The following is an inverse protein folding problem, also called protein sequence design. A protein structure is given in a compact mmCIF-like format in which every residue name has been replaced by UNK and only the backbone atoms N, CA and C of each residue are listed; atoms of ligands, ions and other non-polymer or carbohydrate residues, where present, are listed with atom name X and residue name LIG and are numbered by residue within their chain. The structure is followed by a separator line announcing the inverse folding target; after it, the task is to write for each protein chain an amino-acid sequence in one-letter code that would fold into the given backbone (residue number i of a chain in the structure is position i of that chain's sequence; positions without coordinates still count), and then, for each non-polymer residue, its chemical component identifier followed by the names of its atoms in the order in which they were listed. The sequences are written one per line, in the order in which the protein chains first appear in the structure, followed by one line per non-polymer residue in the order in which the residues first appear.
data_IF_072511199661
#
_entry.id   IF_072511199661
#
_cell.length_a   1.000
_cell.length_b   1.000
_cell.length_c   1.000
_cell.angle_alpha   90.00
_cell.angle_beta   90.00
_cell.angle_gamma   90.00
#
_symmetry.space_group_name_H-M   'P 1'
#
loop_
_entity.id
_entity.type
_entity.pdbx_description
1 polymer ?
#
# COMPACT_ATOMS: atom_id res chain seq x y z
N UNK A 1 25.26 -11.24 1.44
CA UNK A 1 24.33 -12.90 1.38
C UNK A 1 25.20 -13.60 0.43
N UNK A 2 25.14 -14.87 0.88
CA UNK A 2 25.96 -16.26 0.30
C UNK A 2 24.93 -16.36 -0.95
N UNK A 3 25.61 -16.34 -2.31
CA UNK A 3 24.34 -16.96 -2.90
C UNK A 3 24.08 -18.42 -3.32
N UNK A 4 24.76 -19.20 -2.29
CA UNK A 4 24.01 -20.94 -1.91
C UNK A 4 22.72 -20.39 -0.99
N UNK A 5 22.89 -19.83 -0.05
CA UNK A 5 21.40 -19.75 0.91
C UNK A 5 20.57 -18.84 0.22
N UNK A 6 20.44 -18.31 -1.46
CA UNK A 6 19.67 -17.37 -1.74
C UNK A 6 18.94 -18.59 -2.91
N UNK A 7 19.96 -19.45 -2.73
CA UNK A 7 19.56 -20.59 -3.95
C UNK A 7 18.58 -21.32 -3.20
N UNK A 8 19.19 -22.08 -2.01
CA UNK A 8 18.02 -22.85 -0.81
C UNK A 8 16.40 -22.38 -0.64
N UNK A 9 16.21 -20.67 -0.35
CA UNK A 9 15.17 -20.44 -0.21
C UNK A 9 14.49 -20.30 -1.19
N UNK A 10 14.78 -20.26 -2.53
CA UNK A 10 13.78 -20.43 -3.67
C UNK A 10 13.54 -21.68 -3.50
N UNK A 11 14.04 -22.78 -3.60
CA UNK A 11 13.83 -24.40 -3.57
C UNK A 11 12.65 -24.79 -2.27
N UNK A 12 13.03 -23.79 -1.11
CA UNK A 12 12.51 -24.30 -0.24
C UNK A 12 10.99 -23.91 -0.54
N UNK A 13 10.88 -22.30 -0.60
CA UNK A 13 9.10 -21.66 -1.18
C UNK A 13 8.91 -22.95 -2.17
N UNK A 14 9.49 -23.15 -3.17
CA UNK A 14 8.81 -24.02 -4.07
C UNK A 14 8.20 -25.04 -3.60
N UNK A 15 9.01 -25.82 -2.95
CA UNK A 15 8.44 -27.36 -1.86
C UNK A 15 7.61 -26.71 -1.62
N UNK A 16 7.45 -26.07 -0.78
CA UNK A 16 6.20 -25.42 0.00
C UNK A 16 4.82 -25.04 -0.71
N UNK A 17 5.16 -24.23 -1.95
CA UNK A 17 4.34 -23.78 -2.76
C UNK A 17 3.60 -25.16 -3.69
N UNK A 18 4.78 -26.36 -3.88
CA UNK A 18 4.01 -27.15 -4.37
C UNK A 18 3.38 -28.13 -3.12
N UNK A 19 3.50 -28.12 -2.54
CA UNK A 19 2.67 -28.95 -1.29
C UNK A 19 1.20 -28.25 -0.68
N UNK A 20 1.56 -27.11 -1.14
CA UNK A 20 0.23 -26.69 -0.79
C UNK A 20 -0.59 -26.36 -2.07
N UNK A 21 -0.37 -26.01 -3.02
CA UNK A 21 -1.47 -26.72 -4.30
C UNK A 21 -1.96 -28.34 -4.05
N UNK A 22 -0.66 -29.07 -4.28
CA UNK A 22 -0.95 -30.33 -4.46
C UNK A 22 -2.46 -30.63 -2.97
N UNK A 23 -2.44 -30.06 -1.80
CA UNK A 23 -3.46 -30.51 -0.91
C UNK A 23 -4.48 -29.07 -1.26
N UNK A 24 -4.12 -28.54 -2.32
CA UNK A 24 -5.63 -27.85 -2.76
C UNK A 24 -6.99 -28.78 -3.38
N UNK A 25 -8.22 -28.72 -2.69
CA UNK A 25 -9.51 -29.50 -2.33
C UNK A 25 -10.34 -29.25 -3.81
N UNK A 26 -9.87 -28.13 -4.47
CA UNK A 26 -10.63 -27.73 -6.00
C UNK A 26 -9.89 -27.23 -7.02
N UNK A 27 -9.75 -26.92 -7.93
CA UNK A 27 -9.58 -26.91 -9.32
C UNK A 27 -8.98 -25.61 -9.33
N UNK A 28 -7.68 -25.27 -9.53
CA UNK A 28 -7.11 -24.06 -9.99
C UNK A 28 -7.43 -23.60 -11.67
N UNK A 29 -7.99 -22.71 -11.54
CA UNK A 29 -8.21 -22.08 -13.31
C UNK A 29 -6.81 -21.67 -14.02
N UNK A 30 -6.52 -21.60 -14.54
CA UNK A 30 -5.20 -20.79 -15.57
C UNK A 30 -5.82 -20.45 -16.94
N UNK A 31 -5.06 -19.59 -17.84
CA UNK A 31 -5.22 -18.95 -19.15
C UNK A 31 -4.48 -19.99 -19.75
N UNK A 32 -5.86 -20.80 -20.78
CA UNK A 32 -4.94 -21.90 -21.70
C UNK A 32 -4.98 -21.07 -23.72
N UNK A 33 -5.81 -19.57 -23.45
CA UNK A 33 -5.90 -18.86 -24.45
C UNK A 33 -6.33 -17.43 -24.54
N UNK A 34 -5.65 -16.63 -25.00
CA UNK A 34 -6.06 -15.25 -25.04
C UNK A 34 -4.90 -14.28 -24.49
N UNK A 35 -3.90 -14.91 -23.60
CA UNK A 35 -2.54 -14.13 -23.09
C UNK A 35 -1.23 -15.05 -24.40
N UNK A 36 -0.23 -14.24 -23.95
CA UNK A 36 0.43 -14.93 -25.04
C UNK A 36 1.06 -15.78 -24.35
N UNK A 37 2.20 -16.82 -24.78
CA UNK A 37 2.39 -18.08 -24.90
C UNK A 37 4.02 -17.65 -24.07
N UNK A 38 3.73 -17.99 -22.37
CA UNK A 38 4.59 -17.55 -22.08
C UNK A 38 4.58 -16.55 -20.60
N UNK A 39 5.04 -16.68 -19.65
CA UNK A 39 5.23 -15.72 -18.02
C UNK A 39 3.69 -16.37 -17.56
N UNK A 40 4.02 -17.44 -17.36
CA UNK A 40 2.53 -18.43 -16.88
C UNK A 40 3.49 -18.40 -15.17
N UNK A 41 2.89 -17.74 -14.09
CA UNK A 41 3.60 -18.10 -12.93
C UNK A 41 2.39 -17.98 -11.68
N UNK A 42 2.74 -18.88 -10.78
CA UNK A 42 1.95 -18.76 -9.16
C UNK A 42 2.43 -17.23 -8.45
N UNK A 43 1.47 -16.52 -8.48
CA UNK A 43 1.26 -15.28 -7.88
C UNK A 43 1.24 -15.28 -6.43
N UNK A 44 -0.02 -15.76 -5.68
CA UNK A 44 -0.42 -15.44 -4.64
C UNK A 44 -1.33 -16.72 -4.73
N UNK A 45 -1.18 -16.75 -2.90
CA UNK A 45 -2.28 -17.89 -2.06
C UNK A 45 -2.28 -17.72 -0.92
N UNK A 46 -3.76 -17.81 -0.31
CA UNK A 46 -3.74 -17.62 0.92
C UNK A 46 -4.23 -18.79 1.61
N UNK A 47 -3.73 -18.80 3.00
CA UNK A 47 -4.73 -20.00 3.49
C UNK A 47 -5.66 -19.57 5.13
N UNK A 48 -6.47 -20.26 5.16
CA UNK A 48 -7.20 -19.87 6.49
C UNK A 48 -7.48 -21.30 6.78
N UNK A 49 -7.82 -21.28 8.47
CA UNK A 49 -7.83 -22.27 9.43
C UNK A 49 -6.64 -23.65 8.73
N UNK A 50 -5.71 -23.68 8.16
CA UNK A 50 -4.88 -24.59 7.53
C UNK A 50 -5.13 -25.32 6.17
N UNK A 51 -6.06 -24.78 5.77
CA UNK A 51 -6.70 -24.68 4.01
C UNK A 51 -6.35 -24.08 3.12
N UNK A 52 -6.37 -23.71 2.37
CA UNK A 52 -6.27 -23.01 1.22
C UNK A 52 -8.17 -22.20 1.20
N UNK A 53 -7.33 -20.97 0.83
CA UNK A 53 -8.78 -20.01 0.49
C UNK A 53 -8.65 -19.73 -0.80
N UNK A 54 -7.80 -19.29 -1.33
CA UNK A 54 -7.93 -19.13 -2.83
C UNK A 54 -6.57 -18.96 -3.13
N UNK A 55 -6.08 -19.27 -4.62
CA UNK A 55 -4.92 -19.21 -5.31
C UNK A 55 -4.69 -18.31 -6.40
N UNK A 56 -4.14 -17.67 -6.76
CA UNK A 56 -3.85 -16.86 -7.86
C UNK A 56 -2.75 -16.79 -9.05
N UNK A 57 -3.07 -17.15 -10.32
CA UNK A 57 -2.26 -17.75 -10.95
C UNK A 57 -1.82 -16.80 -12.04
N UNK A 58 -0.80 -16.13 -12.97
CA UNK A 58 -0.98 -14.98 -13.74
C UNK A 58 -0.46 -15.85 -15.01
N UNK A 59 -0.76 -15.10 -16.29
CA UNK A 59 0.06 -15.58 -17.75
C UNK A 59 0.00 -14.04 -18.36
N UNK A 60 0.73 -14.33 -19.47
CA UNK A 60 1.24 -12.89 -20.35
C UNK A 60 2.29 -12.06 -19.80
N UNK A 61 2.46 -11.35 -20.31
CA UNK A 61 4.52 -10.42 -20.17
C UNK A 61 3.81 -9.18 -18.59
N UNK A 62 4.09 -9.93 -17.27
CA UNK A 62 4.39 -9.16 -16.12
C UNK A 62 5.29 -7.81 -16.35
N UNK A 63 6.25 -8.02 -16.95
CA UNK A 63 7.18 -6.94 -17.43
C UNK A 63 6.84 -5.54 -17.91
N UNK A 64 5.80 -6.18 -19.05
CA UNK A 64 5.11 -4.80 -19.79
C UNK A 64 3.79 -4.08 -19.00
N UNK A 65 3.90 -2.73 -19.00
CA UNK A 65 2.76 -2.09 -18.63
C UNK A 65 1.61 -1.85 -19.50
N UNK A 66 1.30 -2.26 -20.28
CA UNK A 66 0.59 -2.64 -21.37
C UNK A 66 -0.28 -3.77 -21.42
N UNK A 67 0.68 -4.83 -21.19
CA UNK A 67 0.08 -5.86 -21.23
C UNK A 67 1.02 -6.88 -22.53
N UNK A 68 0.28 -8.00 -23.10
CA UNK A 68 -1.05 -8.55 -22.13
C UNK A 68 -0.76 -9.39 -21.16
N UNK A 69 -1.57 -9.23 -19.96
CA UNK A 69 -1.32 -9.39 -18.69
C UNK A 69 -2.22 -9.92 -18.57
N UNK A 70 -2.69 -11.05 -18.02
CA UNK A 70 -4.06 -11.64 -17.00
C UNK A 70 -3.48 -12.37 -15.42
N UNK A 71 -4.58 -12.16 -14.42
CA UNK A 71 -4.51 -13.10 -13.63
C UNK A 71 -5.43 -13.76 -13.01
N UNK A 72 -6.08 -14.83 -12.72
CA UNK A 72 -6.94 -16.27 -12.24
C UNK A 72 -6.88 -16.45 -11.32
N UNK A 73 -7.61 -15.35 -10.03
CA UNK A 73 -8.07 -15.70 -9.08
C UNK A 73 -9.04 -17.00 -8.69
N UNK A 74 -9.21 -18.17 -8.11
CA UNK A 74 -9.80 -19.19 -7.87
C UNK A 74 -10.23 -19.08 -6.32
N UNK A 75 -11.37 -19.05 -6.07
CA UNK A 75 -11.60 -19.28 -4.49
C UNK A 75 -12.21 -20.11 -4.27
N UNK A 76 -11.88 -21.11 -3.08
CA UNK A 76 -12.57 -22.65 -2.72
C UNK A 76 -14.22 -22.24 -2.39
N UNK A 77 -14.91 -23.46 -2.62
CA UNK A 77 -16.18 -23.25 -2.14
C UNK A 77 -16.36 -22.46 -1.05
N UNK A 78 -17.38 -21.81 -0.65
CA UNK A 78 -17.77 -21.34 0.84
C UNK A 78 -16.46 -20.43 1.18
N UNK A 79 -15.42 -20.10 0.48
CA UNK A 79 -14.27 -19.06 1.04
C UNK A 79 -14.80 -17.35 1.25
N UNK A 80 -16.25 -17.46 0.29
CA UNK A 80 -17.12 -16.38 0.81
C UNK A 80 -17.71 -15.72 2.25
N UNK A 81 -17.75 -16.51 3.08
CA UNK A 81 -18.53 -16.84 4.19
C UNK A 81 -17.50 -16.39 5.79
N UNK A 82 -16.02 -16.14 5.40
CA UNK A 82 -15.95 -14.95 6.87
C UNK A 82 -15.03 -13.81 6.21
N UNK A 83 -14.89 -13.39 4.83
CA UNK A 83 -14.76 -12.09 4.55
C UNK A 83 -15.47 -11.79 2.86
N UNK A 84 -15.49 -11.01 2.79
CA UNK A 84 -16.40 -10.43 1.47
C UNK A 84 -14.82 -10.27 0.81
N UNK A 85 -15.16 -10.84 -0.59
CA UNK A 85 -14.17 -10.92 -1.91
C UNK A 85 -14.32 -9.39 -2.29
N UNK A 86 -12.67 -9.15 -2.13
CA UNK A 86 -11.74 -8.33 -3.10
C UNK A 86 -13.05 -7.68 -4.08
N UNK A 87 -13.25 -5.99 -3.98
CA UNK A 87 -14.22 -5.19 -4.77
C UNK A 87 -13.76 -5.70 -6.24
N UNK A 88 -14.11 -5.53 -7.44
CA UNK A 88 -13.91 -5.68 -8.48
C UNK A 88 -13.15 -4.11 -9.23
N UNK A 89 -13.14 -3.35 -8.31
CA UNK A 89 -12.84 -2.12 -8.46
C UNK A 89 -11.17 -2.14 -8.00
N UNK A 90 -11.09 -3.21 -6.50
CA UNK A 90 -9.99 -3.02 -5.88
C UNK A 90 -9.01 -4.11 -6.65
N UNK A 91 -9.57 -4.96 -7.53
CA UNK A 91 -8.64 -5.93 -8.46
C UNK A 91 -8.13 -5.33 -9.35
N UNK A 92 -8.65 -4.52 -9.90
CA UNK A 92 -8.34 -3.39 -10.60
C UNK A 92 -7.16 -2.54 -10.24
N UNK A 93 -7.40 -1.79 -9.17
CA UNK A 93 -6.41 -1.01 -8.48
C UNK A 93 -5.00 -1.71 -8.09
N UNK A 94 -5.13 -2.83 -7.78
CA UNK A 94 -3.99 -3.95 -7.50
C UNK A 94 -3.13 -4.16 -8.66
N UNK A 95 -4.30 -4.42 -9.69
CA UNK A 95 -3.07 -4.77 -11.11
C UNK A 95 -2.50 -2.90 -11.53
N UNK A 96 -2.71 -2.05 -11.23
CA UNK A 96 -2.29 -0.72 -11.17
C UNK A 96 -1.04 -0.06 -10.03
N UNK A 97 -1.55 -1.19 -9.11
CA UNK A 97 -0.47 -1.11 -7.62
C UNK A 97 0.97 -1.62 -8.57
N UNK A 98 0.67 -3.18 -8.78
CA UNK A 98 1.47 -3.78 -9.66
C UNK A 98 2.61 -3.24 -10.51
N UNK A 99 1.54 -2.40 -11.37
CA UNK A 99 2.17 -1.39 -12.57
C UNK A 99 3.46 -0.65 -12.17
N UNK A 100 2.84 0.20 -11.11
CA UNK A 100 3.46 0.94 -9.66
C UNK A 100 4.89 0.85 -9.01
N UNK A 101 4.31 -0.72 -8.33
CA UNK A 101 5.38 -1.04 -7.40
C UNK A 101 6.73 -1.75 -8.45
N UNK A 102 6.50 -2.83 -9.31
CA UNK A 102 7.06 -3.42 -10.55
C UNK A 102 7.94 -2.92 -11.52
N UNK A 103 7.04 -1.48 -11.80
CA UNK A 103 7.61 -1.13 -13.07
C UNK A 103 8.14 0.33 -12.60
N UNK A 104 7.50 1.38 -11.78
CA UNK A 104 7.64 2.26 -11.31
C UNK A 104 6.78 3.35 -12.33
N UNK A 105 5.72 2.37 -13.32
CA UNK A 105 4.75 3.51 -13.64
C UNK A 105 3.72 4.32 -13.21
N UNK A 106 4.07 5.31 -12.90
CA UNK A 106 2.10 5.88 -12.17
C UNK A 106 1.47 6.08 -13.27
N UNK A 107 0.77 5.07 -13.29
CA UNK A 107 -0.65 5.43 -14.19
C UNK A 107 -2.13 6.36 -13.25
N UNK A 108 -1.51 7.38 -12.09
CA UNK A 108 -2.49 8.28 -11.52
C UNK A 108 -3.19 7.59 -9.98
N UNK A 109 -3.54 8.26 -9.36
CA UNK A 109 -4.54 7.78 -8.00
C UNK A 109 -6.18 7.79 -8.45
N UNK A 110 -6.43 8.55 -9.42
CA UNK A 110 -8.01 8.50 -9.74
C UNK A 110 -8.13 6.99 -9.89
N UNK A 111 -9.42 6.11 -9.63
CA UNK A 111 -10.27 5.21 -9.86
C UNK A 111 -10.72 5.89 -10.79
N UNK A 112 -10.53 5.14 -12.94
CA UNK A 112 -10.85 6.04 -13.71
C UNK A 112 -12.83 5.75 -13.83
N UNK A 113 -13.02 5.72 -14.59
CA UNK A 113 -14.81 5.55 -14.16
C UNK A 113 -15.23 4.45 -15.37
N UNK A 114 -15.25 3.16 -13.80
CA UNK A 114 -15.69 2.10 -14.13
C UNK A 114 -16.93 1.79 -14.54
N UNK A 115 -16.49 1.05 -15.81
CA UNK A 115 -17.95 0.66 -16.41
C UNK A 115 -18.03 -0.64 -16.37
N UNK A 116 -19.28 -1.13 -15.34
CA UNK A 116 -20.11 -2.24 -15.20
C UNK A 116 -20.28 -2.51 -16.45
N UNK A 117 -20.09 -4.01 -17.00
CA UNK A 117 -20.31 -4.77 -18.44
C UNK A 117 -20.63 -6.47 -18.05
N UNK A 118 -21.22 -6.59 -19.07
CA UNK A 118 -21.59 -8.37 -19.24
C UNK A 118 -21.10 -8.60 -20.28
N UNK A 119 -19.69 -9.43 -20.06
CA UNK A 119 -19.07 -10.00 -21.55
C UNK A 119 -19.07 -11.57 -21.06
N UNK A 120 -18.32 -12.25 -22.04
CA UNK A 120 -17.99 -14.02 -22.16
C UNK A 120 -17.04 -13.95 -21.59
N UNK A 121 -16.40 -14.89 -20.87
CA UNK A 121 -15.30 -15.60 -20.82
C UNK A 121 -15.53 -17.17 -20.85
N UNK A 122 -14.65 -17.89 -22.04
CA UNK A 122 -14.62 -19.36 -22.38
C UNK A 122 -14.35 -19.91 -21.47
N UNK A 123 -14.65 -20.89 -20.63
CA UNK A 123 -14.11 -21.91 -19.38
C UNK A 123 -14.70 -23.22 -20.08
N UNK A 124 -13.34 -23.95 -20.08
CA UNK A 124 -13.48 -25.34 -20.99
C UNK A 124 -14.22 -25.45 -21.83
N UNK A 125 -14.44 -24.57 -22.90
CA UNK A 125 -15.12 -24.47 -24.36
C UNK A 125 -16.40 -24.17 -24.23
N UNK A 126 -16.53 -23.61 -22.64
CA UNK A 126 -18.22 -23.32 -22.70
C UNK A 126 -18.31 -21.36 -22.20
N UNK A 127 -18.89 -20.62 -22.77
CA UNK A 127 -19.37 -19.48 -22.89
C UNK A 127 -20.26 -19.53 -21.59
N UNK A 128 -18.98 -18.57 -20.20
CA UNK A 128 -19.31 -18.26 -18.69
C UNK A 128 -19.67 -16.80 -19.03
N UNK A 129 -20.92 -15.77 -18.28
CA UNK A 129 -21.24 -14.70 -18.30
C UNK A 129 -20.59 -14.47 -16.68
N UNK A 130 -19.94 -12.62 -17.28
CA UNK A 130 -18.94 -12.34 -16.37
C UNK A 130 -19.43 -11.00 -16.36
N UNK A 131 -19.41 -10.65 -14.88
CA UNK A 131 -19.62 -8.90 -14.62
C UNK A 131 -18.49 -8.26 -14.72
N UNK A 132 -17.50 -7.46 -15.76
CA UNK A 132 -16.69 -6.95 -15.58
C UNK A 132 -16.44 -5.86 -15.51
N UNK A 133 -16.25 -4.94 -14.25
CA UNK A 133 -15.72 -3.67 -14.56
C UNK A 133 -14.32 -3.08 -15.33
N UNK A 134 -14.52 -2.49 -15.99
CA UNK A 134 -13.50 -1.63 -17.21
C UNK A 134 -13.01 -0.13 -16.19
N UNK A 135 -11.49 -0.33 -16.15
CA UNK A 135 -11.38 1.04 -16.03
C UNK A 135 -11.15 1.72 -17.55
N UNK A 136 -11.45 2.88 -17.98
CA UNK A 136 -12.00 3.37 -18.96
C UNK A 136 -10.95 4.78 -18.69
N UNK A 137 -9.99 4.99 -18.52
CA UNK A 137 -9.10 6.48 -18.66
C UNK A 137 -8.98 7.20 -20.24
N UNK A 138 -10.69 8.00 -20.00
CA UNK A 138 -10.25 9.08 -20.89
C UNK A 138 -8.91 10.04 -21.28
N UNK A 139 -8.40 10.02 -22.40
CA UNK A 139 -7.32 10.90 -22.30
C UNK A 139 -7.19 11.96 -22.27
N UNK A 140 -8.51 12.62 -21.86
CA UNK A 140 -9.05 14.19 -21.73
C UNK A 140 -10.09 14.06 -20.30
N UNK A 141 -10.16 13.53 -19.23
CA UNK A 141 -10.55 13.46 -18.11
C UNK A 141 -9.33 14.62 -17.22
N UNK A 142 -8.61 14.89 -17.22
CA UNK A 142 -7.95 16.07 -16.87
C UNK A 142 -8.08 17.72 -16.92
N UNK A 143 -8.63 17.88 -16.46
CA UNK A 143 -9.00 19.82 -16.89
C UNK A 143 -7.76 20.85 -16.74
N UNK A 144 -7.20 20.17 -15.43
CA UNK A 144 -6.00 20.84 -14.95
C UNK A 144 -4.70 20.58 -15.51
N UNK A 145 -4.55 19.58 -16.57
CA UNK A 145 -2.94 18.93 -17.11
C UNK A 145 -2.06 20.17 -18.28
N UNK A 146 -1.12 20.64 -17.23
CA UNK A 146 -0.90 21.30 -18.31
C UNK A 146 -0.27 20.55 -19.43
N UNK A 147 0.28 21.27 -20.26
CA UNK A 147 0.16 21.54 -21.76
C UNK A 147 1.09 20.16 -22.06
N UNK A 148 1.04 19.26 -23.57
CA UNK A 148 1.37 18.24 -23.64
C UNK A 148 3.40 18.33 -23.80
N UNK A 149 3.93 18.15 -22.74
CA UNK A 149 5.01 17.21 -22.16
C UNK A 149 5.74 16.58 -21.48
N UNK A 150 4.56 16.24 -20.35
CA UNK A 150 4.85 15.53 -19.16
C UNK A 150 4.16 14.18 -19.04
N UNK A 151 4.36 13.30 -19.35
CA UNK A 151 4.05 11.75 -18.83
C UNK A 151 2.77 10.97 -18.69
N UNK A 152 2.02 11.19 -19.25
CA UNK A 152 0.87 10.34 -19.51
C UNK A 152 1.12 9.21 -20.56
N UNK A 153 1.67 8.28 -20.65
CA UNK A 153 2.56 7.32 -21.84
C UNK A 153 0.65 6.73 -22.46
N UNK A 154 0.70 7.29 -23.25
CA UNK A 154 0.06 6.77 -24.24
C UNK A 154 0.31 5.78 -24.98
N UNK A 155 -0.36 4.53 -24.20
CA UNK A 155 -0.23 3.30 -24.64
C UNK A 155 -1.07 2.29 -24.00
N UNK A 156 -1.19 2.79 -22.20
CA UNK A 156 -1.88 2.11 -21.33
C UNK A 156 -2.94 1.03 -22.05
N UNK A 157 -2.67 -0.35 -22.21
CA UNK A 157 -4.30 -0.62 -22.74
C UNK A 157 -5.09 -0.79 -21.18
N UNK A 158 -6.94 -0.87 -21.93
CA UNK A 158 -7.85 -0.61 -20.64
C UNK A 158 -7.38 -2.06 -19.10
N UNK A 159 -7.53 -1.76 -18.25
CA UNK A 159 -7.16 -2.64 -17.30
C UNK A 159 -8.98 -3.11 -16.70
N UNK A 160 -9.52 -4.30 -16.84
CA UNK A 160 -10.52 -4.69 -16.35
C UNK A 160 -10.04 -5.74 -14.88
N UNK A 161 -11.35 -5.98 -14.43
CA UNK A 161 -11.46 -7.09 -13.58
C UNK A 161 -12.79 -7.67 -13.84
N UNK A 162 -12.99 -9.00 -14.06
CA UNK A 162 -13.82 -9.58 -13.71
C UNK A 162 -14.55 -10.45 -13.22
N UNK A 163 -15.77 -11.01 -12.59
CA UNK A 163 -15.91 -12.14 -11.75
C UNK A 163 -17.09 -12.70 -11.97
N UNK A 164 -16.76 -13.96 -12.41
CA UNK A 164 -18.56 -15.08 -12.55
C UNK A 164 -17.99 -16.84 -11.59
N UNK A 165 -19.03 -17.38 -11.49
CA UNK A 165 -18.60 -18.74 -11.03
C UNK A 165 -18.71 -19.94 -12.19
N UNK A 166 -17.55 -21.16 -11.76
CA UNK A 166 -18.02 -22.24 -12.39
C UNK A 166 -17.64 -23.07 -11.09
N UNK A 167 -18.83 -24.27 -11.71
CA UNK A 167 -18.89 -25.38 -10.40
C UNK A 167 -18.51 -25.31 -9.20
N UNK A 168 -19.88 -24.43 -9.02
CA UNK A 168 -19.31 -23.47 -7.47
C UNK A 168 -18.24 -23.02 -6.43
N UNK A 169 -17.29 -22.58 -7.54
CA UNK A 169 -16.30 -22.04 -6.93
C UNK A 169 -16.39 -20.62 -7.93
N UNK A 170 -16.13 -19.56 -6.95
CA UNK A 170 -16.11 -18.28 -7.49
C UNK A 170 -14.58 -17.93 -8.19
N UNK A 171 -14.44 -17.30 -9.35
CA UNK A 171 -13.77 -16.95 -10.14
C UNK A 171 -13.37 -15.27 -10.37
N UNK A 172 -12.23 -14.71 -10.24
CA UNK A 172 -11.63 -13.32 -10.44
C UNK A 172 -10.69 -13.35 -11.33
N UNK A 173 -10.63 -12.72 -12.60
CA UNK A 173 -9.66 -12.31 -13.63
C UNK A 173 -10.20 -11.04 -13.66
N UNK A 174 -7.99 -10.44 -13.74
CA UNK A 174 -8.03 -9.46 -14.15
C UNK A 174 -6.82 -9.45 -15.54
N UNK A 175 -7.21 -8.88 -16.50
CA UNK A 175 -6.76 -8.52 -17.67
C UNK A 175 -6.09 -7.02 -17.97
N UNK A 176 -5.16 -7.21 -18.26
CA UNK A 176 -4.57 -5.47 -19.03
C UNK A 176 -4.07 -6.10 -20.18
N UNK A 177 -4.32 -5.34 -21.99
CA UNK A 177 -3.53 -5.39 -22.55
C UNK A 177 -4.63 -6.69 -23.44
N UNK A 178 -5.54 -7.54 -22.60
CA UNK A 178 -6.60 -8.42 -23.16
C UNK A 178 -8.30 -7.88 -23.40
N UNK A 179 -8.81 -8.36 -24.44
CA UNK A 179 -10.31 -8.04 -24.13
C UNK A 179 -10.90 -9.44 -23.18
N UNK A 180 -11.78 -9.40 -22.61
CA UNK A 180 -12.57 -10.35 -21.74
C UNK A 180 -12.60 -11.65 -22.76
N UNK A 181 -13.55 -11.39 -23.83
CA UNK A 181 -13.94 -12.25 -24.53
C UNK A 181 -13.26 -13.14 -25.46
N UNK A 182 -11.72 -12.67 -25.36
CA UNK A 182 -10.83 -13.34 -26.06
C UNK A 182 -10.22 -14.09 -25.35
N UNK A 183 -10.43 -14.64 -23.95
CA UNK A 183 -10.08 -15.78 -23.59
C UNK A 183 -10.55 -16.87 -22.76
N UNK A 184 -9.79 -17.98 -22.76
CA UNK A 184 -10.18 -19.47 -22.41
C UNK A 184 -9.31 -19.62 -21.33
N UNK A 185 -9.90 -20.15 -19.80
CA UNK A 185 -9.61 -20.33 -19.22
C UNK A 185 -9.74 -21.90 -18.70
N UNK A 186 -9.02 -22.73 -18.14
CA UNK A 186 -9.45 -24.44 -17.75
C UNK A 186 -8.49 -24.61 -16.65
N UNK A 187 -8.95 -25.94 -15.86
CA UNK A 187 -8.28 -26.13 -14.84
C UNK A 187 -6.96 -26.58 -15.17
N UNK A 188 -5.92 -25.78 -14.26
CA UNK A 188 -4.57 -26.40 -14.38
C UNK A 188 -3.85 -27.79 -14.15
N UNK A 189 -3.67 -28.78 -15.12
CA UNK A 189 -3.55 -29.66 -15.36
C UNK A 189 -1.85 -29.93 -14.41
N UNK A 190 -0.74 -29.12 -14.88
CA UNK A 190 0.38 -29.14 -14.15
C UNK A 190 0.49 -27.77 -13.75
N UNK A 191 1.13 -28.00 -12.30
CA UNK A 191 1.22 -26.56 -11.43
C UNK A 191 2.64 -26.37 -11.32
N UNK A 192 3.45 -27.46 -11.98
CA UNK A 192 5.24 -27.21 -12.01
C UNK A 192 5.73 -25.94 -12.71
N UNK A 193 4.93 -25.50 -14.25
CA UNK A 193 4.90 -24.49 -15.38
C UNK A 193 4.99 -23.24 -13.97
N UNK A 194 3.68 -23.14 -13.33
CA UNK A 194 3.68 -21.87 -12.70
C UNK A 194 4.20 -21.55 -11.21
N UNK A 195 4.92 -22.83 -10.56
CA UNK A 195 5.83 -22.87 -9.55
C UNK A 195 7.61 -22.18 -10.50
N UNK A 196 7.95 -23.20 -11.68
CA UNK A 196 9.34 -22.26 -11.94
C UNK A 196 8.97 -20.78 -12.48
N UNK A 197 7.46 -20.05 -12.99
CA UNK A 197 7.88 -18.99 -13.14
C UNK A 197 7.69 -17.49 -11.95
N UNK A 198 6.99 -18.72 -11.04
CA UNK A 198 7.01 -17.83 -9.77
C UNK A 198 8.15 -17.59 -9.23
N UNK A 199 9.33 -18.82 -9.29
CA UNK A 199 10.45 -18.63 -8.76
C UNK A 199 11.19 -17.63 -9.91
N UNK A 200 10.79 -17.22 -10.80
CA UNK A 200 11.49 -16.49 -11.65
C UNK A 200 11.28 -15.14 -11.61
N UNK A 201 10.11 -15.01 -11.70
CA UNK A 201 9.39 -13.85 -11.12
C UNK A 201 9.96 -13.28 -9.47
N UNK A 202 10.06 -14.04 -8.81
CA UNK A 202 10.56 -13.50 -7.18
C UNK A 202 12.25 -13.16 -7.52
N UNK A 203 13.03 -14.12 -8.34
CA UNK A 203 14.12 -13.33 -8.84
C UNK A 203 14.43 -12.44 -9.21
N UNK A 204 13.35 -11.97 -10.52
CA UNK A 204 13.60 -10.73 -11.11
C UNK A 204 12.65 -9.53 -10.44
N UNK A 205 11.93 -9.40 -9.63
CA UNK A 205 11.69 -8.87 -8.16
C UNK A 205 12.87 -8.38 -7.38
N UNK A 206 13.74 -9.56 -6.65
CA UNK A 206 14.76 -9.54 -6.07
C UNK A 206 15.96 -8.87 -6.80
N UNK A 207 16.16 -9.14 -7.97
CA UNK A 207 17.45 -8.38 -8.80
C UNK A 207 16.87 -7.14 -9.44
N UNK A 208 15.84 -6.64 -9.19
CA UNK A 208 15.42 -5.10 -9.11
C UNK A 208 15.55 -4.42 -7.87
N UNK A 209 15.27 -5.30 -6.52
CA UNK A 209 15.42 -4.83 -5.42
C UNK A 209 16.77 -4.41 -4.66
N UNK A 210 17.84 -5.65 -5.40
CA UNK A 210 19.11 -5.31 -5.08
C UNK A 210 19.98 -4.47 -5.79
N UNK A 211 19.34 -3.88 -6.69
CA UNK A 211 20.08 -2.49 -7.62
C UNK A 211 19.55 -0.80 -6.96
N UNK A 212 18.81 -1.25 -5.55
CA UNK A 212 18.31 -0.07 -4.77
C UNK A 212 19.42 -0.22 -3.53
N UNK A 213 20.37 1.34 -3.56
CA UNK A 213 20.94 1.15 -2.23
C UNK A 213 19.82 1.96 -1.15
N UNK A 214 20.18 1.37 0.06
CA UNK A 214 19.60 2.06 1.35
C UNK A 214 18.87 2.99 1.33
N UNK A 215 18.39 3.86 1.46
CA UNK A 215 18.21 5.46 1.58
C UNK A 215 19.42 5.90 2.75
N UNK A 216 19.31 5.15 4.12
CA UNK A 216 20.41 5.80 4.84
C UNK A 216 21.46 6.01 4.51
N UNK A 217 22.55 4.96 3.53
CA UNK A 217 23.42 4.84 2.96
C UNK A 217 23.82 6.06 1.27
N UNK A 218 22.98 7.17 0.80
CA UNK A 218 22.61 7.53 0.26
C UNK A 218 23.11 9.06 0.22
N UNK A 219 23.50 9.88 -0.59
CA UNK A 219 23.40 11.02 -0.32
C UNK A 219 22.69 12.25 -0.42
N UNK A 220 21.76 12.68 0.56
CA UNK A 220 20.87 13.36 0.44
C UNK A 220 20.92 14.57 -0.35
N UNK A 221 20.14 15.44 -0.69
CA UNK A 221 20.14 17.07 -0.78
C UNK A 221 20.86 17.42 0.32
N UNK A 222 21.32 18.63 0.98
CA UNK A 222 21.34 19.24 2.01
C UNK A 222 19.98 19.95 2.05
N UNK A 223 19.68 20.41 3.75
CA UNK A 223 18.31 20.20 4.42
C UNK A 223 18.99 21.71 5.13
N UNK A 224 18.17 22.49 4.98
CA UNK A 224 18.34 23.90 5.57
C UNK A 224 17.13 24.25 6.33
N UNK A 225 17.58 24.93 8.15
CA UNK A 225 16.29 24.98 8.73
C UNK A 225 15.79 23.43 9.16
N UNK A 226 14.46 24.14 9.17
CA UNK A 226 13.24 22.98 9.98
C UNK A 226 12.26 22.17 8.92
N UNK A 227 12.63 22.33 7.48
CA UNK A 227 12.13 22.08 6.78
C UNK A 227 11.83 20.59 5.88
N UNK A 228 12.74 20.20 6.95
CA UNK A 228 12.91 18.75 6.27
C UNK A 228 11.89 17.91 7.40
N UNK A 229 11.70 17.85 8.44
CA UNK A 229 11.10 17.88 9.65
C UNK A 229 9.19 18.61 9.27
N UNK A 230 9.38 19.29 9.09
CA UNK A 230 7.77 20.10 8.31
C UNK A 230 7.50 18.56 7.21
N UNK A 231 8.65 18.77 6.34
CA UNK A 231 8.02 17.60 5.30
C UNK A 231 7.40 16.09 5.20
N UNK A 232 8.17 16.12 6.58
CA UNK A 232 8.04 14.30 7.17
C UNK A 232 6.47 14.59 7.51
N UNK A 233 6.52 15.60 8.48
CA UNK A 233 4.81 15.80 9.36
C UNK A 233 4.05 15.85 8.60
N UNK A 234 4.07 16.51 7.54
CA UNK A 234 3.18 16.83 6.61
C UNK A 234 2.48 15.84 5.38
N UNK A 235 3.91 14.97 5.20
CA UNK A 235 3.63 13.55 4.29
C UNK A 235 2.98 12.76 5.17
N UNK A 236 2.85 12.58 6.83
CA UNK A 236 2.58 11.39 7.85
C UNK A 236 1.49 11.82 7.71
N UNK A 237 0.78 13.48 8.12
CA UNK A 237 -0.50 13.42 7.94
C UNK A 237 -1.24 13.61 6.95
N UNK A 238 -0.34 13.61 5.21
CA UNK A 238 -1.41 13.19 4.14
C UNK A 238 -2.17 11.72 4.27
N UNK A 239 -0.85 10.77 4.30
CA UNK A 239 -1.03 9.38 4.61
C UNK A 239 -2.08 9.07 5.75
N UNK A 240 -2.26 9.22 7.06
CA UNK A 240 -2.76 9.58 7.66
C UNK A 240 -4.27 9.17 6.96
N UNK A 241 -4.65 10.67 6.77
CA UNK A 241 -5.81 11.02 5.97
C UNK A 241 -6.25 10.26 5.18
N UNK A 242 -5.56 9.76 4.07
CA UNK A 242 -5.78 9.01 3.16
C UNK A 242 -6.19 7.76 3.05
N UNK A 243 -5.70 7.38 4.55
CA UNK A 243 -5.86 5.65 4.83
C UNK A 243 -7.70 6.26 5.18
N UNK A 244 -7.49 6.98 6.31
CA UNK A 244 -8.71 7.40 6.41
C UNK A 244 -10.13 7.36 6.24
N UNK A 245 -9.64 8.11 5.27
CA UNK A 245 -10.96 8.91 3.98
C UNK A 245 -10.96 7.27 3.49
N UNK A 246 -10.49 6.71 3.05
CA UNK A 246 -10.38 5.16 2.61
C UNK A 246 -11.28 4.24 3.37
N UNK A 247 -11.07 4.00 4.64
CA UNK A 247 -11.66 3.09 6.14
C UNK A 247 -13.39 3.76 5.99
N UNK A 248 -13.55 5.00 6.01
CA UNK A 248 -14.58 6.08 6.25
C UNK A 248 -15.48 5.31 4.81
N UNK A 249 -15.12 5.14 3.87
CA UNK A 249 -15.51 4.94 2.96
C UNK A 249 -15.95 3.20 2.27
N UNK A 250 -15.47 2.25 3.52
CA UNK A 250 -15.95 0.94 3.46
C UNK A 250 -14.87 0.85 2.35
N UNK A 251 -13.67 1.15 2.24
CA UNK A 251 -12.48 1.07 0.82
C UNK A 251 -11.24 -0.26 2.12
N UNK A 252 -11.02 -1.17 0.97
CA UNK A 252 -9.22 -1.64 1.11
C UNK A 252 -8.34 -0.42 1.79
N UNK A 253 -7.73 -0.17 2.85
CA UNK A 253 -6.78 0.98 3.01
C UNK A 253 -5.65 0.74 2.28
N UNK A 254 -4.99 1.48 1.22
CA UNK A 254 -4.50 1.41 0.77
C UNK A 254 -3.57 3.10 0.53
N UNK A 255 -2.08 3.08 0.41
CA UNK A 255 -1.62 4.65 0.39
C UNK A 255 -2.03 5.12 -1.16
N UNK A 256 -2.07 6.42 -1.33
CA UNK A 256 -2.21 6.65 -2.50
C UNK A 256 -0.43 6.49 -3.06
N UNK A 257 -0.15 6.67 -4.73
CA UNK A 257 0.83 5.79 -5.19
C UNK A 257 1.76 6.83 -5.14
N UNK A 258 1.09 8.42 -5.45
CA UNK A 258 2.32 9.78 -5.27
C UNK A 258 2.72 10.10 -3.31
N UNK A 259 2.16 9.09 -2.89
CA UNK A 259 2.69 8.78 -1.31
C UNK A 259 3.43 7.47 -1.18
N UNK A 260 3.49 6.47 -1.71
CA UNK A 260 4.20 5.36 -1.98
C UNK A 260 5.38 5.73 -2.44
N UNK A 261 6.31 4.72 -2.57
CA UNK A 261 8.07 4.59 -2.57
C UNK A 261 8.44 5.09 -2.00
N UNK A 262 9.65 5.66 -2.18
CA UNK A 262 10.73 6.21 -1.48
C UNK A 262 10.72 7.58 -1.35
N UNK A 263 9.85 8.46 -1.84
CA UNK A 263 9.85 9.52 -1.39
C UNK A 263 9.24 9.94 0.21
N UNK A 264 8.88 9.10 0.45
CA UNK A 264 8.77 8.90 2.04
C UNK A 264 9.44 8.43 3.05
N UNK A 265 10.47 7.44 2.61
CA UNK A 265 11.56 7.04 3.03
C UNK A 265 12.70 8.48 3.23
N UNK A 266 12.71 9.02 1.97
CA UNK A 266 13.84 10.29 1.55
C UNK A 266 13.19 11.42 2.56
N UNK A 267 12.13 11.41 2.83
CA UNK A 267 11.75 12.75 3.81
C UNK A 267 12.04 12.25 4.88
N UNK A 268 11.48 11.06 5.59
CA UNK A 268 11.89 10.81 6.77
C UNK A 268 13.51 10.58 7.23
N UNK A 269 14.52 10.26 6.29
CA UNK A 269 16.11 10.71 6.38
C UNK A 269 16.94 11.53 6.30
N UNK A 270 16.14 12.18 5.51
CA UNK A 270 16.28 14.06 5.86
C UNK A 270 15.67 14.48 7.21
N UNK A 271 14.66 14.26 7.85
CA UNK A 271 14.62 14.70 9.20
C UNK A 271 15.43 14.44 10.26
N UNK A 272 15.42 12.98 10.46
CA UNK A 272 16.42 12.28 10.80
C UNK A 272 18.05 12.94 11.36
N UNK A 273 18.55 13.02 9.82
CA UNK A 273 19.97 13.81 9.69
C UNK A 273 19.96 15.21 9.91
N UNK A 274 18.48 15.59 9.87
CA UNK A 274 18.64 17.33 10.12
C UNK A 274 18.47 17.09 11.70
N UNK A 275 17.58 16.23 12.54
CA UNK A 275 17.62 16.43 13.83
C UNK A 275 19.25 16.04 14.49
N UNK A 276 19.98 15.24 14.08
CA UNK A 276 20.96 14.62 14.58
C UNK A 276 21.80 15.91 14.69
N UNK A 277 21.62 16.75 13.67
CA UNK A 277 22.56 17.74 13.11
C UNK A 277 22.10 19.02 13.95
N UNK A 278 21.09 19.17 14.34
CA UNK A 278 20.65 20.70 14.85
C UNK A 278 20.64 20.33 16.28
N UNK A 279 19.89 18.92 16.94
CA UNK A 279 20.15 18.23 18.24
C UNK A 279 21.41 18.28 19.15
N UNK A 280 22.37 18.03 17.89
CA UNK A 280 23.33 17.22 18.23
C UNK A 280 23.27 15.71 18.67
N UNK A 281 22.14 15.00 18.29
CA UNK A 281 21.65 13.80 18.67
C UNK A 281 22.28 12.74 17.90
N UNK A 282 22.48 11.30 18.60
CA UNK A 282 22.67 10.14 18.29
C UNK A 282 21.54 9.96 17.27
N UNK A 283 22.24 8.79 16.13
CA UNK A 283 21.12 8.63 15.37
C UNK A 283 19.56 7.88 16.09
N UNK A 284 20.29 7.10 16.83
CA UNK A 284 18.91 6.75 17.72
C UNK A 284 18.14 7.52 18.49
N UNK A 285 18.89 8.28 19.05
CA UNK A 285 18.09 9.02 19.19
C UNK A 285 17.24 9.92 18.51
N UNK A 286 17.52 10.37 17.20
CA UNK A 286 17.38 11.24 16.18
C UNK A 286 15.80 10.73 15.53
N UNK A 287 16.23 9.11 15.70
CA UNK A 287 14.99 8.33 15.09
C UNK A 287 13.99 8.77 15.88
N UNK A 288 14.33 8.58 17.17
CA UNK A 288 13.14 8.28 18.35
C UNK A 288 12.49 9.57 18.50
N UNK A 289 12.71 10.69 18.65
CA UNK A 289 11.99 11.96 18.41
C UNK A 289 11.69 12.20 17.24
N UNK A 290 12.37 12.24 16.55
CA UNK A 290 11.69 12.29 14.95
C UNK A 290 10.08 10.85 14.75
N UNK A 291 10.18 9.97 15.23
CA UNK A 291 9.05 9.03 15.68
C UNK A 291 8.15 9.41 16.45
N UNK A 292 8.82 10.20 17.42
CA UNK A 292 7.85 10.75 18.53
C UNK A 292 6.77 11.70 18.33
N UNK A 293 7.57 12.71 17.75
CA UNK A 293 7.06 14.17 16.69
C UNK A 293 6.01 13.57 15.76
N UNK A 294 6.16 12.74 15.02
CA UNK A 294 5.11 12.76 13.67
C UNK A 294 4.02 11.89 14.24
N UNK A 295 3.98 11.19 15.44
CA UNK A 295 2.98 10.41 16.17
C UNK A 295 2.33 11.51 17.00
N UNK A 296 2.71 12.58 17.27
CA UNK A 296 2.03 13.50 18.22
C UNK A 296 1.30 14.03 17.39
N UNK A 297 1.78 14.49 16.24
CA UNK A 297 1.06 15.46 15.14
C UNK A 297 -0.02 14.53 14.27
N UNK A 298 0.14 13.21 13.80
CA UNK A 298 -0.59 12.26 13.28
C UNK A 298 -1.88 11.77 14.22
N UNK A 299 -1.31 11.88 15.58
CA UNK A 299 -2.70 11.70 16.61
C UNK A 299 -3.14 12.75 16.62
N UNK A 300 -2.72 14.49 16.78
CA UNK A 300 -3.49 15.37 16.93
C UNK A 300 -4.27 15.36 15.83
N UNK A 301 -3.86 15.91 14.66
CA UNK A 301 -5.00 15.43 13.45
C UNK A 301 -5.91 14.99 13.23
N UNK A 302 -5.81 13.45 13.43
CA UNK A 302 -7.10 12.67 14.14
C UNK A 302 -7.66 13.02 14.90
N UNK A 303 -7.95 13.88 15.97
CA UNK A 303 -8.27 14.32 16.92
C UNK A 303 -9.12 15.19 16.83
N UNK A 304 -8.30 16.10 16.12
CA UNK A 304 -9.01 17.73 16.15
C UNK A 304 -9.03 17.47 14.76
N UNK A 305 -10.26 18.72 14.36
CA UNK A 305 -10.02 19.32 12.80
C UNK A 305 -9.31 20.25 12.56
N UNK A 306 -8.97 21.23 13.33
CA UNK A 306 -8.46 22.40 12.93
C UNK A 306 -6.81 22.13 12.95
N UNK A 307 -6.28 21.34 12.76
CA UNK A 307 -4.72 21.02 12.58
C UNK A 307 -4.50 21.16 11.28
N UNK A 308 -5.14 20.24 10.15
CA UNK A 308 -5.17 20.23 8.92
C UNK A 308 -5.33 21.39 8.37
N UNK A 309 -4.58 22.13 7.11
CA UNK A 309 -5.02 22.79 6.71
C UNK A 309 -5.45 24.58 7.09
N UNK A 310 -5.01 24.35 8.53
CA UNK A 310 -5.71 25.99 9.16
C UNK A 310 -3.82 26.60 9.21
N UNK A 311 -4.27 27.72 9.47
CA UNK A 311 -3.22 28.73 10.45
C UNK A 311 -2.76 28.81 11.80
N UNK A 312 -4.06 27.68 12.72
CA UNK A 312 -3.56 27.30 13.96
C UNK A 312 -2.63 25.87 13.72
N UNK A 313 -2.92 25.25 13.00
CA UNK A 313 -2.79 23.84 12.82
C UNK A 313 -0.75 24.04 12.36
N UNK A 314 -0.55 25.19 11.39
CA UNK A 314 0.76 25.38 11.10
C UNK A 314 1.02 25.29 12.25
N UNK A 315 0.60 26.51 12.99
CA UNK A 315 1.47 27.50 13.89
C UNK A 315 2.03 25.80 14.94
N UNK A 316 1.04 25.20 15.31
CA UNK A 316 0.91 24.00 16.30
C UNK A 316 2.18 23.02 15.65
N UNK A 317 2.60 23.05 14.47
CA UNK A 317 3.74 22.44 14.19
C UNK A 317 4.88 22.98 14.25
N UNK A 318 4.87 24.14 14.00
CA UNK A 318 6.20 25.06 14.42
C UNK A 318 6.24 24.78 15.41
N UNK A 319 5.34 24.68 17.00
CA UNK A 319 5.81 24.37 18.39
C UNK A 319 6.27 23.02 18.36
N UNK A 320 5.55 22.31 17.64
CA UNK A 320 6.51 20.72 18.34
C UNK A 320 7.44 20.61 17.64
N UNK A 321 8.54 21.17 16.46
CA UNK A 321 9.05 20.97 15.93
C UNK A 321 10.14 21.56 16.72
N UNK A 322 9.76 22.97 16.99
CA UNK A 322 10.84 24.01 17.78
C UNK A 322 11.09 23.23 19.85
N UNK A 323 10.04 22.41 19.94
CA UNK A 323 9.92 21.98 20.92
C UNK A 323 11.23 20.44 21.08
N UNK A 324 10.79 19.60 20.07
CA UNK A 324 11.58 18.44 19.53
C UNK A 324 12.92 18.60 19.48
N UNK A 325 13.32 19.50 18.36
CA UNK A 325 14.24 19.97 18.03
C UNK A 325 15.62 20.60 18.98
N UNK A 326 14.96 21.70 19.61
CA UNK A 326 15.80 22.67 20.71
C UNK A 326 15.84 22.68 21.73
N UNK A 327 14.78 21.53 22.18
CA UNK A 327 14.26 21.49 23.73
C UNK A 327 13.64 23.21 24.04
N UNK A 328 13.03 23.92 23.03
CA UNK A 328 12.51 25.40 23.62
C UNK A 328 11.47 25.41 24.20
N UNK A 329 11.49 26.42 25.29
CA UNK A 329 10.40 26.70 26.32
C UNK A 329 9.29 27.33 25.01
N UNK A 330 8.77 26.83 24.37
CA UNK A 330 7.17 26.30 23.48
C UNK A 330 5.70 27.50 24.33
N UNK A 331 4.90 27.95 23.59
CA UNK A 331 3.92 28.67 24.22
C UNK A 331 3.09 26.57 24.24
N UNK A 332 3.11 26.05 23.77
CA UNK A 332 2.44 24.70 23.80
C UNK A 332 3.15 23.60 24.60
N UNK A 333 4.32 24.14 25.52
CA UNK A 333 4.83 23.34 27.04
C UNK A 333 4.35 22.54 27.67
N UNK A 334 2.82 22.63 28.14
CA UNK A 334 1.98 21.85 28.60
C UNK A 334 1.41 20.26 27.59
N UNK A 335 0.83 20.96 26.56
CA UNK A 335 0.90 19.80 25.68
C UNK A 335 2.08 19.53 24.94
N UNK A 336 3.23 19.47 25.05
CA UNK A 336 4.16 18.82 25.18
C UNK A 336 4.89 17.87 25.75
N UNK A 337 4.94 18.24 27.02
CA UNK A 337 5.01 16.97 28.23
C UNK A 337 3.27 16.25 28.21
N UNK A 338 2.65 16.56 27.96
CA UNK A 338 1.49 15.63 28.08
C UNK A 338 1.87 14.67 27.37
N UNK A 339 1.96 15.21 26.26
CA UNK A 339 2.45 13.85 24.80
C UNK A 339 3.73 12.89 25.39
N UNK A 340 4.69 13.58 26.13
CA UNK A 340 5.69 12.72 26.41
C UNK A 340 5.84 11.94 27.03
N UNK A 341 4.68 12.00 28.37
CA UNK A 341 3.91 10.99 29.50
C UNK A 341 3.72 9.92 28.75
N UNK A 342 2.62 10.50 28.00
CA UNK A 342 1.72 9.17 27.20
C UNK A 342 2.59 8.66 26.06
N UNK A 343 3.25 9.13 25.83
CA UNK A 343 4.37 8.36 24.93
C UNK A 343 5.51 7.29 25.38
N UNK A 344 5.87 7.52 26.86
CA UNK A 344 6.72 6.99 27.91
C UNK A 344 5.98 6.07 28.24
N UNK A 345 4.62 5.96 28.68
CA UNK A 345 3.54 4.96 29.34
C UNK A 345 3.59 4.04 28.15
N UNK A 346 3.40 4.34 27.18
CA UNK A 346 3.13 3.67 26.12
C UNK A 346 4.49 2.76 25.46
N UNK A 347 5.36 2.91 25.62
CA UNK A 347 7.16 2.44 25.40
C UNK A 347 6.85 1.57 26.41
N UNK A 348 6.64 1.89 27.61
CA UNK A 348 6.90 1.32 28.83
C UNK A 348 5.92 -0.56 28.90
N UNK A 349 5.18 -0.67 28.32
CA UNK A 349 4.32 -1.35 28.11
C UNK A 349 2.75 -1.03 28.69
N UNK A 350 2.79 -0.56 30.08
CA UNK A 350 1.74 -0.45 30.71
C UNK A 350 0.35 -0.82 30.10
N UNK A 351 -0.27 -1.39 29.01
CA UNK A 351 -1.16 -1.87 28.71
C UNK A 351 -1.30 -3.21 28.90
N UNK A 352 -0.93 -4.26 29.62
CA UNK A 352 -0.86 -5.42 30.10
C UNK A 352 -1.88 -5.79 30.49
N UNK A 353 -2.42 -5.14 31.71
CA UNK A 353 -2.87 -5.31 32.78
C UNK A 353 -4.65 -4.31 32.48
N UNK A 354 -5.54 -5.27 32.62
CA UNK A 354 -6.79 -4.37 32.42
C UNK A 354 -7.03 -2.89 32.54
N UNK A 355 -6.50 -2.15 33.64
CA UNK A 355 -6.20 -0.57 34.11
C UNK A 355 -6.01 0.29 33.05
N UNK A 356 -5.05 -0.05 32.12
CA UNK A 356 -3.86 0.81 31.39
C UNK A 356 -5.29 1.54 30.43
N UNK A 357 -6.12 0.98 30.09
CA UNK A 357 -6.90 1.71 29.03
C UNK A 357 -7.50 2.84 29.57
N UNK A 358 -7.78 3.02 31.11
CA UNK A 358 -8.33 4.39 31.55
C UNK A 358 -7.34 5.29 31.98
N UNK A 359 -6.00 5.00 32.26
CA UNK A 359 -4.66 5.73 32.12
C UNK A 359 -4.48 6.34 30.78
N UNK A 360 -4.54 5.68 30.08
CA UNK A 360 -3.99 6.43 28.41
C UNK A 360 -5.39 7.66 27.95
N UNK A 361 -6.41 7.05 28.22
CA UNK A 361 -7.57 7.66 28.05
C UNK A 361 -7.47 9.22 28.81
N UNK A 362 -6.95 8.98 30.13
CA UNK A 362 -6.84 10.01 30.99
C UNK A 362 -5.58 11.18 30.32
N UNK A 363 -4.57 10.63 30.18
CA UNK A 363 -3.49 11.16 29.25
C UNK A 363 -3.75 11.93 28.06
N UNK A 364 -4.61 10.70 27.26
CA UNK A 364 -5.10 11.84 26.06
C UNK A 364 -5.80 12.78 26.02
N UNK A 365 -7.01 12.88 26.92
CA UNK A 365 -7.82 13.81 27.40
C UNK A 365 -6.72 15.47 28.11
N UNK A 366 -5.80 14.92 28.89
CA UNK A 366 -5.24 15.96 29.37
C UNK A 366 -3.81 16.63 28.21
N UNK A 367 -3.60 15.75 26.91
CA UNK A 367 -2.54 16.51 26.23
C UNK A 367 -3.92 16.87 25.00
N UNK A 368 -5.02 16.46 24.65
CA UNK A 368 -5.95 17.12 24.19
C UNK A 368 -6.27 18.99 24.90
N UNK A 369 -6.51 18.80 25.60
CA UNK A 369 -6.98 20.10 26.71
C UNK A 369 -5.75 21.08 26.72
N UNK A 370 -4.79 20.58 26.68
CA UNK A 370 -3.53 21.63 26.51
C UNK A 370 -3.88 21.92 25.26
N UNK A 371 -3.95 21.29 24.76
CA UNK A 371 -3.83 21.56 23.02
C UNK A 371 -4.92 22.77 22.76
N UNK A 372 -6.01 22.98 23.14
CA UNK A 372 -7.33 23.67 22.89
C UNK A 372 -6.51 24.73 24.01
N UNK A 373 -6.19 24.53 24.80
CA UNK A 373 -6.00 25.75 26.07
C UNK A 373 -4.78 26.87 25.65
N UNK A 374 -3.94 26.31 24.65
CA UNK A 374 -2.80 26.92 23.37
C UNK A 374 -3.71 27.53 22.36
N UNK A 375 -4.56 26.87 21.72
CA UNK A 375 -5.41 27.42 20.97
C UNK A 375 -6.03 28.91 21.23
N UNK A 376 -6.84 28.43 22.44
CA UNK A 376 -7.87 29.88 22.85
C UNK A 376 -6.67 30.68 23.26
N UNK A 377 -5.68 30.84 24.04
CA UNK A 377 -4.72 31.58 24.39
C UNK A 377 -4.11 32.68 23.12
N UNK A 378 -4.18 31.95 21.91
CA UNK A 378 -3.32 32.70 20.66
C UNK A 378 -4.52 32.97 19.99
N UNK A 379 -6.23 32.71 19.96
CA UNK A 379 -7.01 33.63 19.47
C UNK A 379 -7.67 34.84 20.22
N UNK A 380 -7.16 34.94 21.56
CA UNK A 380 -7.15 36.03 22.49
C UNK A 380 -6.00 37.42 21.86
N UNK A 381 -4.98 37.40 21.53
CA UNK A 381 -3.99 37.73 21.07
C UNK A 381 -4.35 38.49 19.70
#
# INVERSE_FOLDING_TARGET
MDPRGREDRFTDQEEFSRRTLAAAGFPVYGVVRGADPGGDALTAFETCDGRLSWVEVCSGDWTSADGPYVTVRTYRPGADRPGALPELEDVVEDERDRVYEQLGVDEGDCPGRVRALREWITVDGEPCAVEVHEDLRDPWDRPDAPLPGLGATPGAGPVWAGRFRVDGLTVTVCGRGVVPGSLELAPIEDVERHLRGRTALLRGLAARRARYVPVEERELPPTVGLEAHRAVIEHGIAESAAIEAQVRAGRTPRLPRGLRGETGALRWEAAVRQQMRLGSESREEAVAAVTAMVNHLNRLSRQTQWVVGTVEGVAAVEEVIRYTVFASEVASLPAQRAWEQLWRDRAEGAGAAGDGWEEERIGEQLWLAAWEQWRAARAGR
#
